data_IF_783689575841
#
_entry.id   IF_783689575841
#
_cell.length_a   1.000
_cell.length_b   1.000
_cell.length_c   1.000
_cell.angle_alpha   90.00
_cell.angle_beta   90.00
_cell.angle_gamma   90.00
#
_symmetry.space_group_name_H-M   'P 1'
#
loop_
_entity.id
_entity.type
_entity.pdbx_description
1 polymer ?
#
# COMPACT_ATOMS: atom_id res chain seq x y z
N UNK A 1 7.24 -19.87 -27.79
CA UNK A 1 6.48 -19.74 -26.55
C UNK A 1 7.50 -19.79 -25.39
N UNK A 2 7.49 -18.85 -24.93
CA UNK A 2 8.24 -18.56 -23.31
C UNK A 2 8.06 -19.82 -22.50
N UNK A 3 8.40 -20.94 -22.11
CA UNK A 3 8.37 -21.61 -20.68
C UNK A 3 7.83 -20.44 -19.53
N UNK A 4 6.96 -20.31 -18.87
CA UNK A 4 7.05 -19.95 -17.49
C UNK A 4 8.12 -20.58 -16.30
N UNK A 5 9.02 -19.51 -16.71
CA UNK A 5 10.25 -20.03 -15.21
C UNK A 5 9.49 -20.24 -13.82
N UNK A 6 8.96 -21.03 -13.50
CA UNK A 6 8.68 -21.45 -11.75
C UNK A 6 9.21 -22.10 -11.65
N UNK A 7 9.84 -21.38 -9.93
CA UNK A 7 10.19 -22.04 -9.22
C UNK A 7 9.71 -23.01 -8.32
N UNK A 8 10.08 -24.04 -9.18
CA UNK A 8 9.31 -25.77 -8.21
C UNK A 8 9.28 -25.66 -6.42
N UNK A 9 10.77 -25.48 -6.18
CA UNK A 9 11.13 -25.19 -5.01
C UNK A 9 10.07 -23.48 -3.90
N UNK A 10 9.25 -23.00 -4.84
CA UNK A 10 8.59 -21.61 -3.81
C UNK A 10 7.40 -22.25 -3.07
N UNK A 11 7.89 -21.68 -1.56
CA UNK A 11 7.31 -21.89 -0.70
C UNK A 11 5.58 -21.24 -0.67
N UNK A 12 4.94 -22.69 -0.45
CA UNK A 12 3.40 -22.20 -0.54
C UNK A 12 2.80 -20.52 0.15
N UNK A 13 1.79 -20.30 -1.19
CA UNK A 13 1.19 -18.77 -0.63
C UNK A 13 0.24 -19.15 0.55
N UNK A 14 0.72 -18.54 1.39
CA UNK A 14 0.11 -18.18 2.56
C UNK A 14 -0.29 -16.79 3.17
N UNK A 15 -1.40 -16.21 2.91
CA UNK A 15 -2.06 -14.93 2.96
C UNK A 15 -2.64 -15.05 4.42
N UNK A 16 -1.58 -15.33 5.18
CA UNK A 16 -1.72 -15.06 6.82
C UNK A 16 -1.79 -13.91 7.78
N UNK A 17 -2.41 -13.88 8.56
CA UNK A 17 -1.85 -12.08 9.53
C UNK A 17 -0.09 -12.61 9.69
N UNK A 18 0.37 -13.25 10.00
CA UNK A 18 2.07 -13.97 10.04
C UNK A 18 2.49 -13.27 9.21
N UNK A 19 2.47 -12.55 7.75
CA UNK A 19 3.48 -12.16 7.21
C UNK A 19 3.82 -10.81 7.37
N UNK A 20 5.19 -10.59 6.99
CA UNK A 20 6.00 -9.55 7.40
C UNK A 20 5.39 -8.46 7.32
N UNK A 21 4.72 -7.51 8.06
CA UNK A 21 4.00 -6.22 7.94
C UNK A 21 4.43 -5.64 6.05
N UNK A 22 5.38 -5.49 5.86
CA UNK A 22 6.17 -5.00 4.30
C UNK A 22 5.13 -5.67 3.40
N UNK A 23 4.71 -6.69 3.63
CA UNK A 23 3.89 -7.81 2.53
C UNK A 23 2.68 -7.95 2.43
N UNK A 24 2.23 -6.76 3.62
CA UNK A 24 0.80 -6.72 3.72
C UNK A 24 0.62 -5.10 3.74
N UNK A 25 1.80 -4.27 3.50
CA UNK A 25 1.57 -2.70 3.47
C UNK A 25 1.05 -2.12 1.80
N UNK A 26 0.72 -1.30 1.63
CA UNK A 26 1.04 -0.09 0.52
C UNK A 26 1.12 1.19 0.37
N UNK A 27 2.17 1.50 0.19
CA UNK A 27 3.09 3.10 -0.04
C UNK A 27 2.68 3.80 -0.71
N UNK A 28 1.83 5.08 -0.23
CA UNK A 28 0.76 6.04 -0.88
C UNK A 28 1.56 7.43 -1.27
N UNK A 29 1.41 7.90 -2.16
CA UNK A 29 2.19 9.18 -2.61
C UNK A 29 0.38 10.28 -3.09
N UNK A 30 1.02 11.75 -2.36
CA UNK A 30 -0.04 12.61 -2.71
C UNK A 30 0.38 13.74 -3.60
N UNK A 31 -0.73 13.65 -4.94
CA UNK A 31 -0.02 14.79 -5.29
C UNK A 31 -0.26 16.34 -4.74
N UNK A 32 0.93 17.14 -5.50
CA UNK A 32 1.33 18.33 -4.43
C UNK A 32 0.41 19.13 -3.52
N UNK A 33 0.18 19.42 -2.41
CA UNK A 33 -0.06 20.06 -1.88
C UNK A 33 -1.83 20.47 -1.50
N UNK A 34 -2.68 18.88 -1.34
CA UNK A 34 -3.82 18.17 -1.04
C UNK A 34 -3.63 17.03 -0.04
N UNK A 35 -3.41 17.26 1.09
CA UNK A 35 -3.32 15.83 1.70
C UNK A 35 -4.67 15.21 2.28
N UNK A 36 -4.92 14.39 2.13
CA UNK A 36 -5.68 13.43 2.63
C UNK A 36 -5.85 13.19 4.03
N UNK A 37 -7.16 12.71 4.37
CA UNK A 37 -7.21 12.39 5.97
C UNK A 37 -7.43 11.22 6.00
N UNK A 38 -6.67 10.48 7.00
CA UNK A 38 -6.75 8.63 6.99
C UNK A 38 -8.40 8.13 7.52
N UNK A 39 -9.32 9.11 7.78
CA UNK A 39 -10.80 8.71 7.46
C UNK A 39 -11.23 8.52 6.10
N UNK A 40 -10.30 9.59 5.27
CA UNK A 40 -10.87 9.86 3.48
C UNK A 40 -9.84 9.15 3.06
N UNK A 41 -9.09 8.38 3.68
CA UNK A 41 -8.21 7.03 3.04
C UNK A 41 -9.38 5.83 3.44
N UNK A 42 -9.58 5.27 4.58
CA UNK A 42 -10.13 4.40 4.99
C UNK A 42 -11.86 4.24 4.29
N UNK A 43 -12.46 5.43 4.06
CA UNK A 43 -13.86 5.43 3.61
C UNK A 43 -13.57 4.87 2.13
N UNK A 44 -12.64 5.35 1.18
CA UNK A 44 -12.65 4.96 0.14
C UNK A 44 -12.18 3.18 -0.23
N UNK A 45 -11.26 2.89 1.16
CA UNK A 45 -11.13 1.39 0.94
C UNK A 45 -11.87 0.30 1.20
N UNK A 46 -12.70 0.89 2.15
CA UNK A 46 -14.15 1.08 2.60
C UNK A 46 -14.95 0.26 1.66
N UNK A 47 -15.21 1.48 0.92
CA UNK A 47 -16.12 1.64 -0.56
C UNK A 47 -15.73 0.73 -1.42
N UNK A 48 -14.94 -0.10 -1.44
CA UNK A 48 -14.20 -1.11 -2.14
C UNK A 48 -14.06 -2.28 -1.68
N UNK A 49 -14.76 -2.43 -0.69
CA UNK A 49 -14.37 -4.03 -0.06
C UNK A 49 -13.42 -4.18 0.75
N UNK A 50 -12.77 -3.33 0.97
CA UNK A 50 -11.15 -3.69 1.49
C UNK A 50 -11.42 -3.24 2.92
N UNK A 51 -12.57 -2.29 3.71
CA UNK A 51 -12.16 -1.68 4.78
C UNK A 51 -11.94 -2.90 6.31
N UNK A 52 -12.17 -3.88 6.07
CA UNK A 52 -12.33 -4.83 6.54
C UNK A 52 -11.41 -5.42 7.38
N UNK A 53 -10.15 -5.41 6.16
CA UNK A 53 -9.07 -5.76 6.38
C UNK A 53 -7.69 -4.74 6.51
N UNK A 54 -8.25 -3.64 6.50
CA UNK A 54 -7.46 -2.62 6.84
C UNK A 54 -7.06 -2.39 8.58
N UNK A 55 -5.81 -2.67 8.58
CA UNK A 55 -5.01 -2.93 10.25
C UNK A 55 -5.04 -0.70 10.57
N UNK A 56 -4.36 -0.72 9.42
CA UNK A 56 -3.58 1.12 10.03
C UNK A 56 -3.37 1.69 9.12
N UNK A 57 -3.37 2.75 9.09
CA UNK A 57 -3.36 3.90 8.11
C UNK A 57 -2.18 5.11 9.13
N UNK A 58 -0.60 5.26 8.18
CA UNK A 58 -0.20 6.41 8.65
C UNK A 58 0.09 7.28 7.65
N UNK A 59 -0.06 8.09 8.20
CA UNK A 59 0.42 9.84 7.25
C UNK A 59 1.38 10.35 7.79
N UNK A 60 2.64 10.08 6.78
CA UNK A 60 3.42 11.19 6.66
C UNK A 60 3.56 12.28 7.24
N UNK A 61 3.74 12.55 8.67
CA UNK A 61 3.98 14.60 8.66
C UNK A 61 5.47 14.58 8.84
N UNK A 62 5.56 15.98 7.60
CA UNK A 62 6.83 16.52 7.40
C UNK A 62 7.11 17.43 8.42
N UNK A 63 8.25 17.96 9.03
CA UNK A 63 8.32 19.24 10.36
C UNK A 63 8.80 20.82 9.26
N UNK A 64 8.87 20.45 8.59
CA UNK A 64 9.42 21.58 7.56
C UNK A 64 8.63 21.68 6.20
N UNK A 65 7.24 21.03 6.33
CA UNK A 65 6.70 21.25 5.22
C UNK A 65 5.04 21.01 5.84
N UNK A 66 4.36 22.15 5.58
CA UNK A 66 2.91 22.43 5.91
C UNK A 66 2.08 21.58 5.31
N UNK A 67 2.10 20.08 4.28
CA UNK A 67 1.39 19.20 3.99
C UNK A 67 2.09 17.68 3.95
N UNK A 68 1.82 16.67 4.70
CA UNK A 68 1.97 15.24 4.04
C UNK A 68 1.99 14.98 2.59
N UNK A 69 3.27 14.11 2.26
CA UNK A 69 3.38 14.16 0.98
C UNK A 69 3.37 12.49 0.73
N UNK A 70 3.14 11.99 1.80
CA UNK A 70 2.96 10.37 1.36
C UNK A 70 2.43 9.50 2.83
N UNK A 71 2.25 8.45 2.51
CA UNK A 71 1.35 7.35 3.79
C UNK A 71 1.66 6.16 3.20
N UNK A 72 1.34 5.23 4.34
CA UNK A 72 1.10 3.87 4.41
C UNK A 72 0.16 3.16 4.58
N UNK A 73 -0.67 2.36 4.10
CA UNK A 73 -2.02 1.53 4.60
C UNK A 73 -1.30 -0.07 4.86
N UNK A 74 -1.72 -0.48 5.88
CA UNK A 74 -1.19 -2.07 6.55
C UNK A 74 -2.55 -2.63 6.23
N UNK A 75 -2.70 -3.74 5.66
CA UNK A 75 -3.68 -4.32 5.62
C UNK A 75 -3.49 -5.78 6.85
N UNK A 76 -4.46 -6.69 7.14
CA UNK A 76 -4.42 -7.42 7.98
C UNK A 76 -4.18 -8.97 7.15
N UNK A 77 -4.41 -8.69 5.93
CA UNK A 77 -4.08 -9.81 4.83
C UNK A 77 -3.01 -9.82 3.63
N UNK A 78 -1.85 -10.67 3.83
CA UNK A 78 -1.11 -10.42 2.83
C UNK A 78 -1.43 -10.35 1.35
N UNK A 79 -2.70 -10.93 1.34
CA UNK A 79 -3.09 -10.98 -0.17
C UNK A 79 -3.52 -9.49 -0.64
N UNK A 80 -4.29 -8.86 -0.08
CA UNK A 80 -5.16 -7.54 0.11
C UNK A 80 -4.14 -6.62 -1.03
N UNK A 81 -2.70 -5.92 -0.48
CA UNK A 81 -1.94 -5.18 -1.13
C UNK A 81 -1.92 -5.56 -3.30
N UNK A 82 -2.14 -7.27 -3.38
CA UNK A 82 -1.87 -7.60 -4.61
C UNK A 82 -3.27 -7.32 -5.22
N UNK A 83 -4.32 -7.68 -4.46
CA UNK A 83 -5.56 -7.60 -5.10
C UNK A 83 -5.67 -5.56 -5.37
N UNK A 84 -5.49 -5.21 -4.50
CA UNK A 84 -5.24 -3.45 -4.70
C UNK A 84 -5.01 -3.11 -5.96
N UNK A 85 -3.47 -3.56 -6.43
CA UNK A 85 -2.33 -3.48 -7.04
C UNK A 85 -3.08 -4.22 -8.56
N UNK A 86 -3.65 -5.17 -8.49
CA UNK A 86 -3.83 -5.91 -9.89
C UNK A 86 -3.33 -6.52 -10.67
N UNK A 87 -1.73 -6.79 -10.08
CA UNK A 87 -0.68 -7.16 -11.25
C UNK A 87 0.48 -5.91 -11.50
N UNK A 88 -0.06 -4.38 -10.80
CA UNK A 88 0.66 -3.47 -11.35
C UNK A 88 1.87 -3.23 -10.69
N UNK A 89 2.75 -2.42 -11.27
CA UNK A 89 3.73 -2.02 -9.90
C UNK A 89 3.09 -0.69 -9.12
N UNK A 90 2.29 -0.13 -9.62
CA UNK A 90 1.69 1.02 -9.21
C UNK A 90 0.28 1.47 -9.87
N UNK A 91 -0.85 2.15 -9.26
CA UNK A 91 -2.18 1.65 -9.76
C UNK A 91 -2.19 3.68 -9.33
N UNK A 92 -3.01 4.46 -9.64
CA UNK A 92 -3.44 5.80 -9.77
C UNK A 92 -5.32 5.52 -9.25
N UNK A 93 -5.59 6.22 -8.16
CA UNK A 93 -6.68 6.78 -7.44
C UNK A 93 -6.76 8.21 -7.76
N UNK A 94 -8.17 7.82 -7.89
CA UNK A 94 -8.85 9.30 -7.31
C UNK A 94 -10.01 9.56 -5.91
N UNK A 95 -9.35 10.15 -5.11
CA UNK A 95 -10.20 9.89 -3.75
C UNK A 95 -10.69 11.64 -3.56
N UNK A 96 -11.68 11.42 -3.33
CA UNK A 96 -12.38 12.73 -3.26
C UNK A 96 -11.59 14.13 -4.17
N UNK A 97 -11.26 13.55 -5.10
CA UNK A 97 -11.07 14.66 -6.66
C UNK A 97 -9.26 15.06 -6.24
N UNK A 98 -8.78 14.38 -5.71
CA UNK A 98 -7.40 14.29 -5.51
C UNK A 98 -6.40 12.88 -6.18
N UNK A 99 -5.57 12.78 -6.79
CA UNK A 99 -4.70 11.97 -6.94
C UNK A 99 -4.04 11.42 -6.05
N UNK A 100 -4.00 9.92 -5.61
CA UNK A 100 -3.28 8.90 -5.07
C UNK A 100 -2.31 8.16 -5.88
N UNK A 101 -1.24 7.63 -5.76
CA UNK A 101 -0.61 6.86 -6.28
C UNK A 101 -0.28 5.94 -5.48
N UNK A 102 -1.06 4.62 -5.71
CA UNK A 102 -0.81 3.05 -4.62
C UNK A 102 0.62 1.97 -5.22
N UNK A 103 1.26 2.37 -4.29
CA UNK A 103 2.50 0.75 -4.41
C UNK A 103 2.86 0.00 -3.37
N UNK A 104 3.29 -1.42 -3.96
CA UNK A 104 3.70 -2.46 -2.93
C UNK A 104 4.89 -1.34 -2.00
N UNK A 105 4.55 -1.77 -0.52
CA UNK A 105 5.58 -0.85 0.15
C UNK A 105 7.08 -1.91 0.50
N UNK A 106 7.83 -1.24 0.14
CA UNK A 106 9.22 -1.55 0.53
C UNK A 106 10.36 -0.64 1.30
N UNK A 107 10.01 -1.50 2.62
CA UNK A 107 11.56 -1.42 3.68
C UNK A 107 12.64 -1.07 2.95
N UNK A 108 13.21 0.17 2.59
CA UNK A 108 14.38 0.27 2.14
C UNK A 108 15.28 -0.01 3.73
N UNK A 109 16.28 -1.11 3.45
CA UNK A 109 16.99 -1.40 4.65
C UNK A 109 17.56 -0.07 5.05
N UNK A 110 17.89 0.48 6.27
CA UNK A 110 18.40 1.59 6.62
C UNK A 110 19.98 1.03 6.32
N UNK A 111 20.64 1.39 4.89
CA UNK A 111 21.94 1.00 4.96
C UNK A 111 22.92 2.29 5.41
N UNK A 112 23.13 2.15 6.84
CA UNK A 112 23.95 3.02 8.11
C UNK A 112 24.69 3.82 6.96
N UNK A 113 24.66 5.05 6.98
CA UNK A 113 25.74 5.55 6.43
C UNK A 113 26.66 6.33 7.52
#
# INVERSE_FOLDING_TARGET
MAAFKLNPNAKEWQPSIESPVENRSLYMTFSNGYPLSEFQIYRFFMARGFGAYVEKIDIHQPRDIDYPLFGKITFKLSCVPALILNGEEKVKYCIDGRTVWCKKYNRKANVEA
#
